data_IF_066805224641
#
_entry.id   IF_066805224641
#
_cell.length_a   1.000
_cell.length_b   1.000
_cell.length_c   1.000
_cell.angle_alpha   90.00
_cell.angle_beta   90.00
_cell.angle_gamma   90.00
#
_symmetry.space_group_name_H-M   'P 1'
#
loop_
_entity.id
_entity.type
_entity.pdbx_description
1 polymer ?
#
# COMPACT_ATOMS: atom_id res chain seq x y z
N UNK A 1 18.18 9.02 10.91
CA UNK A 1 17.21 9.10 12.21
C UNK A 1 15.47 9.13 12.56
N UNK A 2 14.91 8.87 11.19
CA UNK A 2 13.48 9.03 11.69
C UNK A 2 12.80 7.65 12.11
N UNK A 3 13.98 6.96 11.81
CA UNK A 3 12.97 5.41 12.50
C UNK A 3 13.49 4.81 13.63
N UNK A 4 15.09 5.55 14.20
CA UNK A 4 15.52 4.94 15.54
C UNK A 4 16.02 3.38 15.77
N UNK A 5 16.28 2.94 14.12
CA UNK A 5 16.52 1.45 14.48
C UNK A 5 17.80 1.41 15.27
N UNK A 6 17.63 0.34 15.74
CA UNK A 6 18.80 0.32 16.96
C UNK A 6 19.65 -1.63 16.41
N UNK A 7 20.43 -1.95 17.84
CA UNK A 7 20.50 -3.19 17.80
C UNK A 7 20.22 -3.57 19.39
N UNK A 8 19.13 -4.53 19.81
CA UNK A 8 19.29 -4.88 21.10
C UNK A 8 20.96 -5.50 21.78
N UNK A 9 20.85 -5.43 22.91
CA UNK A 9 22.11 -6.02 23.64
C UNK A 9 21.55 -7.77 23.35
N UNK A 10 22.72 -8.36 24.05
CA UNK A 10 22.79 -9.51 24.22
C UNK A 10 21.80 -10.27 25.63
N UNK A 11 21.44 -9.32 26.75
CA UNK A 11 20.49 -9.19 27.64
C UNK A 11 19.43 -8.16 28.00
N UNK A 12 18.60 -8.51 28.18
CA UNK A 12 17.41 -7.45 28.47
C UNK A 12 16.68 -8.14 29.79
N UNK A 13 15.61 -7.03 30.18
CA UNK A 13 14.63 -7.63 30.68
C UNK A 13 13.88 -8.29 30.75
N UNK A 14 13.56 -9.06 31.35
CA UNK A 14 12.48 -10.52 31.37
C UNK A 14 11.28 -10.27 30.02
N UNK A 15 10.90 -9.25 30.12
CA UNK A 15 10.03 -8.25 29.78
C UNK A 15 10.05 -8.18 28.33
N UNK A 16 11.62 -8.21 27.84
CA UNK A 16 11.98 -7.96 26.30
C UNK A 16 13.05 -9.21 26.08
N UNK A 17 12.91 -10.04 26.70
CA UNK A 17 13.65 -11.25 26.04
C UNK A 17 14.09 -11.34 24.75
N UNK A 18 12.47 -11.43 23.90
CA UNK A 18 12.60 -12.02 22.88
C UNK A 18 13.05 -10.97 22.12
N UNK A 19 13.59 -10.00 22.36
CA UNK A 19 14.16 -8.96 21.54
C UNK A 19 15.72 -8.79 21.87
N UNK A 20 16.43 -9.76 22.68
CA UNK A 20 17.55 -9.90 22.53
C UNK A 20 18.60 -10.22 21.25
N UNK A 21 19.22 -10.15 20.76
CA UNK A 21 20.81 -9.82 19.59
C UNK A 21 19.48 -9.33 18.43
N UNK A 22 18.78 -8.92 18.63
CA UNK A 22 17.69 -8.63 17.55
C UNK A 22 18.07 -7.11 16.81
N UNK A 23 17.97 -6.43 15.26
CA UNK A 23 17.73 -5.44 14.86
C UNK A 23 15.96 -4.95 15.32
N UNK A 24 16.32 -3.84 16.15
CA UNK A 24 15.33 -3.47 16.82
C UNK A 24 14.37 -2.19 16.19
N UNK A 25 13.14 -2.62 15.22
CA UNK A 25 12.19 -1.63 14.70
C UNK A 25 11.67 -1.02 15.72
N UNK A 26 11.50 0.31 16.51
CA UNK A 26 10.58 0.89 17.48
C UNK A 26 9.25 1.26 16.59
N UNK A 27 8.06 0.89 16.46
CA UNK A 27 6.89 0.75 16.96
C UNK A 27 6.01 2.33 17.39
N UNK A 28 5.90 2.89 16.11
CA UNK A 28 4.96 4.65 16.82
C UNK A 28 3.51 4.47 16.78
N UNK A 29 2.65 5.12 17.51
CA UNK A 29 1.07 5.40 17.17
C UNK A 29 1.15 6.51 16.32
N UNK A 30 0.20 7.11 15.84
CA UNK A 30 -0.38 8.56 15.31
C UNK A 30 0.07 9.32 15.80
N UNK A 31 0.32 9.50 17.04
CA UNK A 31 0.53 10.89 17.75
C UNK A 31 2.41 11.08 17.70
N UNK A 32 2.81 9.92 17.54
CA UNK A 32 4.70 9.48 17.39
C UNK A 32 4.62 8.79 18.48
N UNK A 33 3.69 8.58 19.48
CA UNK A 33 4.22 7.74 20.79
C UNK A 33 4.67 6.62 20.77
N UNK A 34 6.16 5.89 21.75
CA UNK A 34 6.42 5.04 21.06
C UNK A 34 5.68 3.75 22.31
N UNK A 35 5.15 2.95 21.06
CA UNK A 35 4.35 2.41 21.80
C UNK A 35 4.15 0.06 22.09
N UNK A 36 5.33 -0.06 21.07
CA UNK A 36 6.05 -1.43 20.73
C UNK A 36 7.08 -1.30 20.16
N UNK A 37 7.57 -2.69 19.97
CA UNK A 37 8.99 -2.82 19.11
C UNK A 37 8.30 -4.43 18.31
N UNK A 38 9.46 -4.01 17.25
CA UNK A 38 9.69 -5.55 16.45
C UNK A 38 10.89 -5.70 16.42
N UNK A 39 11.37 -7.00 16.69
CA UNK A 39 12.73 -7.57 16.11
C UNK A 39 13.04 -8.26 15.18
N UNK A 40 14.17 -8.35 14.66
CA UNK A 40 14.62 -9.05 13.40
C UNK A 40 15.66 -9.42 13.59
N UNK A 41 16.00 -11.00 14.17
CA UNK A 41 17.28 -11.86 14.21
C UNK A 41 18.36 -11.80 12.84
N UNK A 42 19.15 -11.38 13.55
CA UNK A 42 20.70 -10.97 12.62
C UNK A 42 21.22 -12.26 12.02
N UNK A 43 21.33 -13.30 12.70
CA UNK A 43 21.20 -14.69 12.19
C UNK A 43 20.79 -15.31 11.06
N UNK A 44 21.14 -16.50 10.58
CA UNK A 44 20.12 -17.72 10.10
C UNK A 44 19.16 -18.08 10.83
N UNK A 45 17.86 -17.45 10.53
CA UNK A 45 16.85 -18.84 11.12
C UNK A 45 16.24 -19.89 10.55
N UNK A 46 16.83 -20.28 8.95
CA UNK A 46 16.15 -21.30 8.40
C UNK A 46 16.96 -22.70 8.96
N UNK A 47 16.50 -23.55 9.68
CA UNK A 47 17.14 -24.52 10.30
C UNK A 47 17.20 -24.30 11.55
N UNK A 48 16.17 -23.53 12.33
CA UNK A 48 16.78 -23.37 13.95
C UNK A 48 15.19 -22.78 14.37
N UNK A 49 15.31 -23.02 15.65
CA UNK A 49 13.80 -22.43 16.66
C UNK A 49 13.88 -20.92 16.73
N UNK A 50 14.49 -20.30 15.54
CA UNK A 50 14.46 -18.46 15.95
C UNK A 50 14.15 -17.89 15.10
N UNK A 51 12.42 -17.74 15.55
CA UNK A 51 11.71 -16.41 14.54
C UNK A 51 12.67 -15.35 13.23
N UNK A 52 12.36 -15.18 12.26
CA UNK A 52 12.92 -14.17 11.31
C UNK A 52 12.72 -12.72 12.42
N UNK A 53 11.57 -12.47 12.64
CA UNK A 53 10.77 -11.48 13.01
C UNK A 53 9.99 -12.15 14.63
N UNK A 54 10.02 -11.16 15.31
CA UNK A 54 8.90 -11.32 16.61
C UNK A 54 8.27 -9.14 17.06
N UNK A 55 7.96 -9.54 17.08
CA UNK A 55 6.78 -8.34 17.64
C UNK A 55 6.13 -8.23 18.76
N UNK A 56 6.25 -7.34 19.61
CA UNK A 56 5.69 -6.91 21.16
C UNK A 56 4.70 -7.51 21.19
N UNK A 57 4.06 -8.29 22.31
CA UNK A 57 2.49 -8.49 22.27
C UNK A 57 1.65 -7.74 22.07
N UNK A 58 0.60 -7.99 22.05
CA UNK A 58 -0.42 -6.81 22.71
C UNK A 58 -0.84 -6.23 23.70
N UNK A 59 -0.98 -4.78 23.98
CA UNK A 59 -0.98 -4.90 25.34
C UNK A 59 -1.72 -3.19 25.05
N UNK A 60 -2.40 -2.88 26.44
CA UNK A 60 -2.90 -1.77 26.65
C UNK A 60 -3.02 -0.23 25.56
N UNK A 61 -1.42 0.05 25.16
CA UNK A 61 -0.77 0.81 24.12
C UNK A 61 -0.40 0.29 22.98
N UNK A 62 -1.01 -1.17 22.44
CA UNK A 62 -0.35 -1.38 21.51
C UNK A 62 -1.20 -2.61 21.02
N UNK A 63 -2.38 -2.30 19.97
CA UNK A 63 -2.86 -3.30 19.00
C UNK A 63 -2.70 -3.63 17.82
N UNK A 64 -1.78 -4.50 17.57
CA UNK A 64 -1.62 -5.06 16.01
C UNK A 64 -2.29 -4.70 14.68
N UNK A 65 -3.63 -4.69 15.04
CA UNK A 65 -4.85 -4.74 14.26
C UNK A 65 -4.89 -3.13 14.30
N UNK A 66 -4.40 -2.57 14.84
CA UNK A 66 -4.98 -0.92 14.60
C UNK A 66 -3.69 0.21 14.54
N UNK A 67 -2.70 -0.32 13.68
CA UNK A 67 -1.02 0.34 13.86
C UNK A 67 -1.08 -0.21 11.94
N UNK A 68 -0.55 0.95 11.95
CA UNK A 68 0.29 0.89 9.96
C UNK A 68 1.95 1.21 10.23
N UNK A 69 2.79 0.72 10.46
CA UNK A 69 4.03 0.55 10.67
C UNK A 69 4.56 2.05 9.67
N UNK A 70 5.65 2.72 10.24
CA UNK A 70 5.69 4.10 9.30
C UNK A 70 4.75 5.26 8.79
N UNK A 71 3.40 5.05 9.85
CA UNK A 71 1.91 5.88 9.12
C UNK A 71 2.83 7.68 9.68
N UNK A 72 3.18 7.30 11.20
CA UNK A 72 3.82 8.82 12.24
C UNK A 72 4.31 9.94 11.25
N UNK A 73 5.69 9.04 10.33
CA UNK A 73 6.73 9.53 9.54
C UNK A 73 6.04 9.94 7.76
N UNK A 74 5.24 9.45 7.84
CA UNK A 74 4.66 9.25 6.07
C UNK A 74 3.49 10.17 6.12
N UNK A 75 2.34 10.92 7.79
CA UNK A 75 1.29 11.57 7.58
C UNK A 75 0.95 12.53 6.89
N UNK A 76 2.12 13.51 6.83
CA UNK A 76 2.42 14.53 6.17
C UNK A 76 2.42 14.14 4.67
N UNK A 77 3.45 13.45 4.07
CA UNK A 77 3.88 13.03 2.93
C UNK A 77 2.61 12.60 2.16
N UNK A 78 1.71 11.94 3.06
CA UNK A 78 0.86 11.38 2.49
C UNK A 78 -0.45 12.52 2.34
N UNK A 79 -0.75 13.05 3.03
CA UNK A 79 -1.37 14.47 2.57
C UNK A 79 -1.07 14.93 1.65
N UNK A 80 0.43 16.02 1.31
CA UNK A 80 0.97 16.47 0.49
C UNK A 80 0.50 15.62 -1.11
N UNK A 81 0.64 14.38 -1.33
CA UNK A 81 0.87 13.52 -2.68
C UNK A 81 -1.14 13.27 -2.58
N UNK A 82 -1.63 13.19 -1.89
CA UNK A 82 -3.09 12.74 -1.58
C UNK A 82 -3.35 11.00 -1.96
N UNK A 83 -1.78 10.04 -1.53
CA UNK A 83 -1.90 8.99 -1.86
C UNK A 83 -1.05 8.25 -0.45
N UNK A 84 -0.85 6.84 -0.41
CA UNK A 84 -0.25 6.04 0.72
C UNK A 84 0.40 4.31 -0.12
N UNK A 85 1.34 4.32 -0.41
CA UNK A 85 1.86 2.84 -0.43
C UNK A 85 2.00 2.39 0.74
N UNK A 86 1.03 1.14 0.67
CA UNK A 86 1.11 -0.24 1.85
C UNK A 86 1.86 -1.51 1.23
N UNK A 87 2.75 -1.82 2.21
CA UNK A 87 3.92 -2.27 1.79
C UNK A 87 3.67 -3.45 3.17
N UNK A 88 4.46 -4.69 3.06
CA UNK A 88 4.29 -5.82 3.97
C UNK A 88 4.81 -5.61 5.57
N UNK A 89 6.50 -5.17 4.86
CA UNK A 89 7.58 -5.52 5.63
C UNK A 89 7.79 -4.05 6.68
N UNK A 90 8.62 -4.11 8.19
CA UNK A 90 9.40 -3.05 8.36
C UNK A 90 10.65 -2.29 7.31
N UNK A 91 11.16 -3.03 6.75
CA UNK A 91 12.13 -3.03 6.03
C UNK A 91 11.89 -2.21 4.31
N UNK A 92 11.24 -2.85 4.38
CA UNK A 92 10.66 -1.94 2.76
C UNK A 92 9.75 -0.28 3.08
N UNK A 93 9.53 -0.24 4.01
CA UNK A 93 9.07 1.32 4.26
C UNK A 93 10.55 1.78 4.64
N UNK A 94 11.77 1.10 5.24
CA UNK A 94 12.53 1.42 5.62
C UNK A 94 13.59 2.29 3.64
N UNK A 95 12.99 0.92 2.80
CA UNK A 95 13.93 1.16 1.34
C UNK A 95 13.18 1.99 0.72
N UNK A 96 11.52 2.52 0.84
CA UNK A 96 10.82 3.12 0.10
C UNK A 96 10.88 4.39 0.71
N UNK A 97 11.27 4.95 1.94
CA UNK A 97 11.77 5.99 2.64
C UNK A 97 12.66 6.77 1.78
N UNK A 98 14.14 5.70 1.81
CA UNK A 98 15.50 6.12 1.61
C UNK A 98 15.51 6.52 0.09
N UNK A 99 14.84 5.84 -0.67
CA UNK A 99 14.42 6.32 -2.24
C UNK A 99 13.38 7.45 -2.23
N UNK A 100 12.68 8.13 -1.16
CA UNK A 100 12.28 9.47 -0.97
C UNK A 100 10.83 9.54 -1.43
N UNK A 101 10.33 7.60 -1.05
CA UNK A 101 8.75 7.64 -1.15
C UNK A 101 8.02 7.63 0.23
N UNK A 102 8.08 8.72 0.87
CA UNK A 102 8.22 9.21 2.10
C UNK A 102 6.25 9.06 2.80
N UNK A 103 5.40 8.91 1.59
CA UNK A 103 4.30 8.21 1.94
C UNK A 103 3.86 6.60 2.43
N UNK A 104 5.02 5.83 2.76
CA UNK A 104 4.88 4.78 2.71
C UNK A 104 4.56 4.09 4.03
N UNK A 105 3.81 3.24 4.10
CA UNK A 105 3.33 2.37 5.52
C UNK A 105 3.67 0.88 5.54
N UNK A 106 3.16 0.25 6.42
CA UNK A 106 3.58 -0.99 6.38
C UNK A 106 2.55 -2.00 7.33
N UNK A 107 1.91 -2.84 6.78
CA UNK A 107 0.96 -3.94 7.86
C UNK A 107 1.72 -4.31 8.49
N UNK A 108 2.79 -5.19 8.18
CA UNK A 108 3.99 -5.94 9.18
C UNK A 108 3.69 -7.67 10.16
N UNK A 109 2.76 -8.30 9.44
CA UNK A 109 2.89 -9.41 9.62
C UNK A 109 1.06 -9.66 10.02
N UNK A 110 0.41 -9.04 9.21
CA UNK A 110 -1.16 -8.91 9.48
C UNK A 110 -1.67 -8.64 8.33
N UNK A 111 -2.83 -9.22 8.23
CA UNK A 111 -3.64 -8.81 6.88
C UNK A 111 -4.14 -7.60 7.36
N UNK A 112 -4.75 -6.71 6.22
CA UNK A 112 -5.23 -5.42 6.76
C UNK A 112 -6.68 -5.40 7.34
N UNK A 113 -6.48 -4.83 8.14
CA UNK A 113 -8.10 -4.69 8.96
C UNK A 113 -8.37 -3.24 8.38
N UNK A 114 -9.60 -3.21 9.12
CA UNK A 114 -10.82 -2.14 9.43
C UNK A 114 -10.54 -0.91 9.77
N UNK A 115 -9.92 -1.71 10.74
CA UNK A 115 -9.42 -0.28 11.91
C UNK A 115 -8.15 0.58 11.56
N UNK A 116 -7.42 -0.10 10.31
CA UNK A 116 -6.10 0.25 9.77
C UNK A 116 -6.54 0.80 8.43
N UNK A 117 -7.64 0.60 7.76
CA UNK A 117 -8.11 1.48 6.78
C UNK A 117 -8.88 2.41 7.51
N UNK A 118 -9.79 2.53 8.37
CA UNK A 118 -10.47 3.53 9.22
C UNK A 118 -9.32 4.56 9.51
N UNK A 119 -8.16 4.39 10.22
CA UNK A 119 -7.03 5.00 10.30
C UNK A 119 -6.38 5.83 8.99
N UNK A 120 -5.78 5.01 7.76
CA UNK A 120 -5.80 5.73 6.43
C UNK A 120 -6.76 6.41 5.98
N UNK A 121 -8.04 6.48 6.39
CA UNK A 121 -8.88 7.01 5.55
C UNK A 121 -9.35 9.12 6.15
N UNK A 122 -8.17 9.08 7.08
CA UNK A 122 -7.92 10.47 7.77
C UNK A 122 -7.03 11.25 6.65
N UNK A 123 -6.31 10.36 6.28
CA UNK A 123 -4.90 11.02 5.65
C UNK A 123 -5.26 11.09 3.85
N UNK A 124 -6.17 10.37 3.54
CA UNK A 124 -6.45 10.05 1.93
C UNK A 124 -7.34 9.12 1.60
N UNK A 125 -8.43 8.96 0.76
CA UNK A 125 -8.70 7.92 0.52
C UNK A 125 -7.91 7.14 -1.48
N UNK A 126 -7.04 7.60 -1.56
CA UNK A 126 -6.03 7.02 -2.27
C UNK A 126 -4.95 6.13 -1.79
N UNK A 127 -5.11 4.54 -1.95
CA UNK A 127 -3.91 3.78 -1.92
C UNK A 127 -3.51 2.55 -2.84
N UNK A 128 -2.02 3.01 -2.82
CA UNK A 128 -1.59 1.55 -3.86
C UNK A 128 -0.97 0.95 -3.04
N UNK A 129 -1.13 -0.37 -3.59
CA UNK A 129 -0.86 -1.60 -2.36
C UNK A 129 0.72 -2.50 -3.47
N UNK A 130 1.21 -2.63 -2.36
CA UNK A 130 2.58 -3.16 -2.90
C UNK A 130 3.41 -3.73 -2.00
N UNK A 131 2.76 -5.33 -2.11
CA UNK A 131 2.83 -6.39 -0.99
C UNK A 131 3.96 -7.26 -1.83
N UNK A 132 4.60 -8.17 -1.12
CA UNK A 132 5.66 -9.23 -1.59
C UNK A 132 5.19 -9.84 -3.28
N UNK A 133 6.00 -10.23 -4.06
CA UNK A 133 5.92 -10.50 -5.09
C UNK A 133 5.52 -12.20 -5.19
N UNK A 134 5.74 -12.84 -4.31
CA UNK A 134 5.16 -14.73 -4.09
C UNK A 134 3.55 -14.45 -3.84
N UNK A 135 3.14 -15.36 -3.75
CA UNK A 135 1.71 -15.88 -4.50
C UNK A 135 1.00 -15.60 -2.78
N UNK A 136 1.21 -15.27 -1.85
CA UNK A 136 0.88 -14.81 -0.37
C UNK A 136 0.38 -13.43 -0.86
N UNK A 137 1.73 -13.03 -1.05
CA UNK A 137 1.87 -11.27 -0.57
C UNK A 137 0.43 -11.20 -2.10
N UNK A 138 0.50 -11.71 -3.53
CA UNK A 138 -0.62 -11.45 -4.50
C UNK A 138 -1.82 -11.79 -4.12
N UNK A 139 -1.77 -12.63 -3.18
CA UNK A 139 -3.77 -13.09 -2.86
C UNK A 139 -3.59 -12.21 -2.01
N UNK A 140 -3.03 -11.74 -0.74
CA UNK A 140 -3.41 -10.47 0.35
C UNK A 140 -3.24 -9.47 -0.64
N UNK A 141 -2.99 -9.30 -1.68
CA UNK A 141 -2.78 -7.55 -1.87
C UNK A 141 -4.61 -7.62 -2.85
N UNK A 142 -4.72 -8.50 -3.30
CA UNK A 142 -5.92 -8.75 -4.01
C UNK A 142 -7.46 -8.42 -2.74
N UNK A 143 -6.82 -9.49 -1.49
CA UNK A 143 -7.79 -9.28 -1.02
C UNK A 143 -7.81 -7.67 -0.60
N UNK A 144 -6.30 -7.15 0.17
CA UNK A 144 -6.93 -5.80 0.19
C UNK A 144 -7.52 -4.69 -0.18
N UNK A 145 -7.00 -4.91 -1.64
CA UNK A 145 -7.77 -4.26 -2.10
C UNK A 145 -9.37 -3.76 -2.81
N UNK A 146 -9.82 -4.84 -2.57
CA UNK A 146 -11.53 -5.24 -2.40
C UNK A 146 -12.05 -4.36 -0.89
N UNK A 147 -11.15 -4.65 -0.23
CA UNK A 147 -11.47 -4.16 1.45
C UNK A 147 -11.58 -2.66 1.19
N UNK A 148 -10.67 -2.13 0.30
CA UNK A 148 -10.25 -0.18 0.86
C UNK A 148 -11.41 -0.28 0.06
N UNK A 149 -11.69 -0.45 -1.49
CA UNK A 149 -12.93 -0.36 -2.15
C UNK A 149 -13.87 -0.39 -2.08
N UNK A 150 -14.06 -1.30 -0.84
CA UNK A 150 -15.04 -1.49 -0.19
C UNK A 150 -15.44 -0.30 1.10
N UNK A 151 -14.98 0.08 1.20
CA UNK A 151 -14.37 1.38 2.12
C UNK A 151 -14.37 2.58 1.47
N UNK A 152 -14.67 2.44 0.42
CA UNK A 152 -14.88 3.93 -0.67
C UNK A 152 -13.02 4.34 -1.05
N UNK A 153 -12.24 3.55 -0.92
CA UNK A 153 -11.09 3.79 -1.41
C UNK A 153 -10.57 3.61 -3.22
N UNK A 154 -10.34 4.51 -3.96
CA UNK A 154 -9.82 4.08 -5.20
C UNK A 154 -8.39 3.60 -4.46
N UNK A 155 -8.16 2.65 -5.31
CA UNK A 155 -7.29 1.09 -5.16
C UNK A 155 -6.28 1.16 -6.51
N UNK A 156 -4.53 1.87 -6.16
CA UNK A 156 -3.89 0.93 -7.45
C UNK A 156 -3.44 -0.15 -6.73
N UNK A 157 -2.55 -0.96 -7.50
CA UNK A 157 -1.94 -1.69 -7.43
C UNK A 157 -0.60 -2.04 -7.92
N UNK A 158 0.79 -2.19 -7.30
CA UNK A 158 2.26 -2.38 -7.99
C UNK A 158 2.38 -3.74 -7.72
N UNK A 159 2.30 -5.05 -8.75
CA UNK A 159 2.80 -6.26 -8.63
C UNK A 159 4.41 -6.51 -8.56
N UNK A 160 5.30 -6.76 -8.11
CA UNK A 160 6.51 -6.98 -7.68
C UNK A 160 6.94 -8.74 -8.35
N UNK A 161 8.10 -8.39 -8.97
CA UNK A 161 8.34 -9.65 -9.52
C UNK A 161 8.80 -10.71 -8.13
N UNK A 162 8.32 -11.93 -8.50
CA UNK A 162 8.32 -13.00 -7.82
C UNK A 162 10.07 -13.59 -6.90
N UNK A 163 9.36 -13.39 -5.56
CA UNK A 163 11.09 -13.34 -4.53
C UNK A 163 11.22 -11.72 -4.30
N UNK A 164 10.17 -10.67 -4.82
CA UNK A 164 11.43 -9.82 -4.22
C UNK A 164 10.05 -8.81 -3.57
N UNK A 165 10.99 -7.88 -2.54
CA UNK A 165 10.16 -7.11 -1.90
C UNK A 165 10.55 -5.71 -2.42
N UNK A 166 10.32 -4.39 -1.70
CA UNK A 166 11.01 -2.85 -1.62
C UNK A 166 12.04 -3.18 -1.33
N UNK A 167 12.94 -3.64 -0.26
CA UNK A 167 14.32 -3.60 -0.01
C UNK A 167 15.04 -4.55 -0.88
N UNK A 168 14.63 -5.89 -1.30
CA UNK A 168 15.12 -6.38 -2.04
C UNK A 168 15.58 -5.57 -3.77
N UNK A 169 14.73 -5.34 -4.03
CA UNK A 169 14.82 -4.39 -5.51
C UNK A 169 15.79 -2.82 -5.21
N UNK A 170 15.89 -2.57 -4.18
CA UNK A 170 16.24 -1.33 -3.92
C UNK A 170 18.01 -2.12 -3.77
N UNK A 171 17.88 -2.87 -3.15
CA UNK A 171 19.54 -3.36 -2.54
C UNK A 171 20.17 -3.88 -4.06
N UNK A 172 19.13 -4.39 -5.23
CA UNK A 172 19.45 -5.10 -6.35
C UNK A 172 19.66 -3.87 -7.52
N UNK A 173 19.22 -2.90 -7.87
CA UNK A 173 19.02 -2.02 -8.30
C UNK A 173 19.76 -0.83 -8.14
N UNK A 174 19.62 -0.59 -6.93
CA UNK A 174 20.21 0.61 -6.31
C UNK A 174 19.18 1.87 -6.38
N UNK A 175 19.72 3.13 -5.58
CA UNK A 175 18.53 3.92 -5.25
C UNK A 175 18.45 4.72 -7.09
N UNK A 176 18.74 4.88 -8.12
CA UNK A 176 18.22 5.58 -9.14
C UNK A 176 17.19 4.98 -10.01
N UNK A 177 17.46 3.57 -9.91
CA UNK A 177 17.14 2.85 -10.74
C UNK A 177 15.99 2.36 -10.03
N UNK A 178 16.18 2.16 -9.02
CA UNK A 178 14.41 1.88 -8.01
C UNK A 178 13.85 3.04 -8.50
N UNK A 179 14.28 4.36 -7.76
CA UNK A 179 13.17 5.44 -7.66
C UNK A 179 12.25 5.03 -9.18
N UNK A 180 13.24 5.25 -10.31
CA UNK A 180 12.87 5.25 -11.93
C UNK A 180 11.43 4.60 -11.85
N UNK A 181 12.21 2.86 -11.42
CA UNK A 181 11.41 2.14 -11.20
C UNK A 181 9.65 2.17 -10.65
N UNK A 182 9.82 2.58 -9.33
CA UNK A 182 8.73 3.12 -8.68
C UNK A 182 7.46 4.22 -8.98
N UNK A 183 7.92 5.06 -10.00
CA UNK A 183 7.79 6.23 -10.62
C UNK A 183 6.77 5.92 -11.55
N UNK A 184 7.49 4.93 -12.46
CA UNK A 184 6.83 4.12 -13.58
C UNK A 184 5.83 3.27 -13.32
N UNK A 185 5.68 3.05 -12.57
CA UNK A 185 4.89 1.78 -11.99
C UNK A 185 3.87 2.34 -11.50
N UNK A 186 3.95 3.45 -10.56
CA UNK A 186 2.82 4.29 -9.90
C UNK A 186 2.14 5.09 -10.63
N UNK A 187 2.70 5.49 -11.97
CA UNK A 187 2.09 6.35 -13.05
C UNK A 187 1.58 5.27 -13.83
N UNK A 188 1.84 4.24 -13.98
CA UNK A 188 1.10 3.01 -14.59
C UNK A 188 -0.51 2.83 -14.14
N UNK A 189 0.02 2.09 -12.42
CA UNK A 189 -1.38 1.94 -11.44
C UNK A 189 -1.92 3.36 -11.11
N UNK A 190 -1.67 4.36 -11.50
CA UNK A 190 -2.62 5.42 -12.10
C UNK A 190 -3.38 5.47 -12.94
N UNK A 191 -2.82 5.45 -14.07
CA UNK A 191 -4.04 5.08 -15.30
C UNK A 191 -5.04 4.22 -15.10
N UNK A 192 -4.60 3.08 -14.48
CA UNK A 192 -5.33 1.95 -14.26
C UNK A 192 -6.65 2.23 -13.54
N UNK A 193 -6.64 2.76 -12.58
CA UNK A 193 -7.53 3.32 -11.38
C UNK A 193 -8.36 4.34 -12.18
N UNK A 194 -7.95 4.96 -13.40
CA UNK A 194 -8.29 6.31 -13.48
C UNK A 194 -9.33 5.45 -14.72
N UNK A 195 -8.86 5.17 -15.70
CA UNK A 195 -9.63 3.76 -16.23
C UNK A 195 -10.44 3.14 -16.07
N UNK A 196 -10.78 2.43 -14.72
CA UNK A 196 -11.68 2.05 -14.34
C UNK A 196 -12.80 2.83 -13.67
N UNK A 197 -11.89 4.42 -13.25
CA UNK A 197 -13.04 5.41 -13.29
C UNK A 197 -14.10 5.67 -14.01
N UNK A 198 -12.69 6.24 -15.39
CA UNK A 198 -13.91 6.56 -16.43
C UNK A 198 -14.62 5.29 -17.07
N UNK A 199 -14.50 3.81 -16.61
CA UNK A 199 -15.70 2.87 -17.02
C UNK A 199 -16.73 2.90 -16.24
N UNK A 200 -16.62 3.05 -14.73
CA UNK A 200 -17.50 3.19 -13.88
C UNK A 200 -18.73 4.38 -14.16
N UNK A 201 -18.02 5.78 -13.94
CA UNK A 201 -18.83 6.66 -14.56
C UNK A 201 -19.55 6.57 -16.41
N UNK A 202 -19.19 6.09 -17.18
CA UNK A 202 -19.88 5.56 -18.22
C UNK A 202 -20.86 4.80 -18.09
N UNK A 203 -20.55 3.89 -17.31
CA UNK A 203 -21.48 2.57 -17.02
C UNK A 203 -22.59 3.16 -16.19
N UNK A 204 -22.34 4.20 -14.95
CA UNK A 204 -23.94 4.90 -14.20
C UNK A 204 -24.58 5.72 -15.39
N UNK A 205 -23.66 6.54 -16.60
CA UNK A 205 -24.55 7.39 -17.11
C UNK A 205 -25.34 6.30 -18.21
N UNK A 206 -24.63 5.61 -19.33
CA UNK A 206 -25.76 4.41 -18.94
C UNK A 206 -27.05 3.98 -18.64
N UNK A 207 -26.98 3.90 -17.20
CA UNK A 207 -28.02 3.70 -16.65
C UNK A 207 -29.04 4.89 -16.15
N UNK A 208 -28.56 5.54 -16.35
CA UNK A 208 -29.75 6.62 -15.82
C UNK A 208 -29.70 7.10 -17.32
N UNK A 209 -29.39 6.50 -18.52
CA UNK A 209 -30.07 7.07 -19.62
C UNK A 209 -31.32 6.16 -19.62
N UNK A 210 -31.35 4.70 -19.42
CA UNK A 210 -32.19 3.93 -19.23
C UNK A 210 -33.08 4.52 -18.46
N UNK A 211 -33.17 5.33 -17.60
CA UNK A 211 -34.15 5.61 -17.03
C UNK A 211 -34.45 7.48 -17.28
N UNK A 212 -34.18 7.59 -18.25
CA UNK A 212 -34.40 9.10 -18.90
C UNK A 212 -35.88 8.67 -19.89
N UNK A 213 -36.82 9.99 -18.83
CA UNK A 213 -38.02 10.07 -19.34
C UNK A 213 -38.40 11.07 -21.33
N UNK A 214 -37.38 12.07 -20.92
CA UNK A 214 -37.41 13.38 -21.84
C UNK A 214 -36.27 13.05 -22.97
N UNK A 215 -36.46 13.89 -24.02
CA UNK A 215 -35.47 14.14 -24.97
C UNK A 215 -34.32 15.25 -24.73
N UNK A 216 -34.51 15.98 -23.10
CA UNK A 216 -33.38 16.74 -22.99
C UNK A 216 -32.64 16.23 -21.96
N UNK A 217 -33.13 15.60 -20.86
CA UNK A 217 -32.22 14.32 -20.33
C UNK A 217 -31.55 13.22 -20.74
N UNK A 218 -31.80 12.31 -22.12
CA UNK A 218 -31.03 11.98 -23.28
C UNK A 218 -30.43 12.79 -23.26
N UNK A 219 -30.05 13.88 -24.25
CA UNK A 219 -29.27 14.59 -24.71
C UNK A 219 -28.20 15.24 -24.04
N UNK A 220 -28.68 15.70 -22.50
CA UNK A 220 -27.69 15.80 -21.35
C UNK A 220 -26.70 14.49 -21.19
N UNK A 221 -27.50 13.41 -21.07
CA UNK A 221 -26.26 11.97 -20.80
C UNK A 221 -26.01 12.11 -21.61
N UNK A 222 -25.81 11.93 -22.72
CA UNK A 222 -25.18 11.55 -24.13
C UNK A 222 -23.63 13.17 -24.30
N UNK A 223 -24.36 13.99 -23.95
CA UNK A 223 -23.19 15.30 -24.20
C UNK A 223 -22.49 14.85 -22.73
N UNK A 224 -22.48 14.82 -21.80
CA UNK A 224 -21.51 13.79 -20.71
C UNK A 224 -20.97 12.94 -21.05
N UNK A 225 -21.57 11.78 -21.73
CA UNK A 225 -20.62 10.64 -22.12
C UNK A 225 -19.33 11.02 -22.94
N UNK A 226 -19.56 12.10 -23.86
CA UNK A 226 -18.31 12.12 -24.80
C UNK A 226 -17.16 12.38 -24.38
N UNK A 227 -17.00 13.28 -23.53
CA UNK A 227 -15.84 13.94 -22.96
C UNK A 227 -14.99 12.44 -22.32
N UNK A 228 -16.05 11.79 -21.35
CA UNK A 228 -15.38 10.49 -20.96
C UNK A 228 -14.71 9.43 -22.09
N UNK A 229 -15.44 9.51 -22.71
CA UNK A 229 -15.16 8.24 -24.07
C UNK A 229 -13.96 9.20 -24.54
N UNK A 230 -13.66 10.24 -24.70
CA UNK A 230 -12.31 10.76 -25.27
C UNK A 230 -11.29 10.43 -24.47
N UNK A 231 -11.36 10.65 -23.36
CA UNK A 231 -10.51 10.43 -21.95
C UNK A 231 -10.11 8.99 -21.93
N UNK A 232 -11.11 8.82 -21.83
CA UNK A 232 -10.72 6.55 -21.91
C UNK A 232 -10.00 6.19 -23.27
N UNK A 233 -10.57 6.72 -24.09
CA UNK A 233 -9.58 6.20 -25.64
C UNK A 233 -8.06 6.63 -25.39
N UNK A 234 -7.82 7.42 -24.55
CA UNK A 234 -6.52 8.28 -24.34
C UNK A 234 -5.98 7.45 -23.75
N UNK A 235 -6.25 7.04 -22.20
CA UNK A 235 -5.82 6.24 -21.31
C UNK A 235 -5.67 5.34 -21.57
N UNK A 236 -6.65 4.39 -22.32
CA UNK A 236 -6.43 2.75 -23.35
C UNK A 236 -5.46 3.07 -24.01
N UNK A 237 -5.12 3.96 -24.75
CA UNK A 237 -3.74 3.84 -25.33
C UNK A 237 -2.71 4.22 -24.57
N UNK A 238 -2.17 4.96 -23.76
CA UNK A 238 -0.92 4.92 -22.53
C UNK A 238 -1.00 3.58 -21.97
N UNK A 239 -1.94 2.89 -21.65
CA UNK A 239 -2.00 1.74 -21.33
C UNK A 239 -1.50 0.66 -22.34
N UNK A 240 -2.12 0.59 -23.44
CA UNK A 240 -1.60 -0.24 -24.38
C UNK A 240 -0.33 -1.19 -24.44
N UNK A 241 0.69 -0.31 -23.76
CA UNK A 241 2.03 -1.06 -23.68
C UNK A 241 1.95 -1.52 -22.26
N UNK A 242 1.87 -1.49 -21.14
CA UNK A 242 1.61 -2.23 -20.23
C UNK A 242 1.61 -3.39 -20.21
N UNK A 243 2.63 -4.14 -19.37
CA UNK A 243 2.15 -5.70 -19.42
C UNK A 243 1.10 -5.51 -18.37
N UNK A 244 -0.05 -6.42 -18.89
CA UNK A 244 -1.55 -5.76 -18.79
C UNK A 244 -1.46 -6.39 -17.61
N UNK A 245 -2.35 -6.81 -16.24
CA UNK A 245 -3.10 -6.86 -14.82
C UNK A 245 -4.34 -5.92 -15.22
N UNK A 246 -5.18 -6.52 -15.95
CA UNK A 246 -6.15 -5.42 -16.41
C UNK A 246 -6.55 -5.65 -15.27
N UNK A 247 -7.18 -4.06 -14.28
CA UNK A 247 -7.78 -3.76 -13.09
C UNK A 247 -9.12 -4.75 -13.07
N UNK A 248 -9.63 -6.33 -13.92
CA UNK A 248 -10.55 -6.71 -13.97
C UNK A 248 -11.22 -7.25 -12.61
N UNK A 249 -10.10 -7.67 -11.31
CA UNK A 249 -10.30 -7.33 -10.26
C UNK A 249 -10.10 -6.10 -9.66
N UNK A 250 -11.01 -5.03 -10.04
CA UNK A 250 -11.91 -3.85 -9.44
C UNK A 250 -13.20 -3.93 -10.11
N UNK A 251 -13.42 -4.53 -10.96
CA UNK A 251 -14.96 -4.73 -11.86
C UNK A 251 -16.12 -5.72 -11.43
N UNK A 252 -15.10 -6.59 -10.28
CA UNK A 252 -16.00 -8.09 -9.86
C UNK A 252 -16.41 -7.27 -8.39
#
# INVERSE_FOLDING_TARGET
>A
KAFEIGVAPAALPASYVDMCDRLIFPIRNERGELVAFAGRYRGEAKGTDIHKYVNSPDSPVYHKREILYGLYQAREAIREHHFVFVTEGYKDVLAMHAAGFRNTVALCGTALTDQQITLLSRYTRYAIIMLDGDEAGQTNGIRSARLLVEKGFSVGRIVLESGHDPDSLLCMMGREDFTGYIKRWTRISRLEVYETDLLRQIKQLLADLHLALTVAERTDLFARMLPLHKRLEKVTRLLAHSPVMKAEWLLD
#
